data_IF_428765338663
#
_entry.id   IF_428765338663
#
_cell.length_a   1.000
_cell.length_b   1.000
_cell.length_c   1.000
_cell.angle_alpha   90.00
_cell.angle_beta   90.00
_cell.angle_gamma   90.00
#
_symmetry.space_group_name_H-M   'P 1'
#
loop_
_entity.id
_entity.type
_entity.pdbx_description
1 polymer ?
#
# COMPACT_ATOMS: atom_id res chain seq x y z
N UNK A 1 -33.35 -26.82 -15.02
CA UNK A 1 -31.63 -26.38 -14.58
C UNK A 1 -31.15 -25.66 -15.70
N UNK A 2 -31.07 -24.34 -15.19
CA UNK A 2 -30.55 -23.52 -16.35
C UNK A 2 -28.59 -24.00 -16.52
N UNK A 3 -28.90 -23.69 -17.71
CA UNK A 3 -27.25 -24.04 -18.04
C UNK A 3 -26.55 -22.66 -18.55
N UNK A 4 -25.38 -22.51 -17.29
CA UNK A 4 -24.71 -21.41 -17.14
C UNK A 4 -23.71 -21.28 -18.09
N UNK A 5 -23.35 -22.13 -19.23
CA UNK A 5 -22.91 -21.39 -20.63
C UNK A 5 -23.68 -20.42 -21.15
N UNK A 6 -24.98 -20.74 -21.43
CA UNK A 6 -25.87 -19.54 -21.98
C UNK A 6 -25.94 -18.17 -21.69
N UNK A 7 -24.92 -17.48 -20.79
CA UNK A 7 -25.00 -16.41 -20.08
C UNK A 7 -24.32 -15.94 -20.91
N UNK A 8 -24.87 -14.95 -21.36
CA UNK A 8 -23.73 -13.59 -22.33
C UNK A 8 -22.66 -12.99 -21.53
N UNK A 9 -22.82 -12.87 -20.25
CA UNK A 9 -21.04 -13.15 -19.22
C UNK A 9 -20.45 -13.80 -19.11
N UNK A 10 -20.98 -15.21 -19.14
CA UNK A 10 -19.81 -16.40 -18.75
C UNK A 10 -18.45 -16.34 -19.78
N UNK A 11 -17.81 -15.88 -19.26
CA UNK A 11 -15.95 -15.90 -19.63
C UNK A 11 -16.03 -17.71 -19.10
N UNK A 12 -15.28 -18.97 -20.18
CA UNK A 12 -15.12 -19.86 -19.98
C UNK A 12 -13.50 -20.22 -19.80
N UNK A 13 -13.55 -20.62 -18.58
CA UNK A 13 -12.23 -20.96 -18.15
C UNK A 13 -11.38 -21.72 -18.71
N UNK A 14 -10.64 -21.51 -20.08
CA UNK A 14 -9.55 -22.21 -20.52
C UNK A 14 -8.48 -22.92 -19.39
N UNK A 15 -8.23 -23.84 -18.84
CA UNK A 15 -7.20 -24.69 -18.18
C UNK A 15 -6.16 -23.93 -18.26
N UNK A 16 -5.45 -23.14 -19.39
CA UNK A 16 -4.43 -23.12 -19.73
C UNK A 16 -3.85 -21.46 -20.15
N UNK A 17 -4.82 -20.16 -19.75
CA UNK A 17 -4.23 -19.16 -19.68
C UNK A 17 -4.49 -18.46 -18.81
N UNK A 18 -3.03 -18.32 -18.03
CA UNK A 18 -2.27 -17.94 -16.96
C UNK A 18 -1.95 -15.90 -17.69
N UNK A 19 -2.81 -16.04 -18.52
CA UNK A 19 -2.43 -14.44 -19.16
C UNK A 19 -3.80 -13.31 -18.84
N UNK A 20 -3.92 -13.46 -16.77
CA UNK A 20 -4.79 -12.64 -16.58
C UNK A 20 -4.13 -11.58 -16.12
N UNK A 21 -4.92 -11.72 -14.35
CA UNK A 21 -3.66 -10.41 -13.72
C UNK A 21 -2.03 -10.34 -13.60
N UNK A 22 -1.82 -11.60 -13.83
CA UNK A 22 -0.46 -11.81 -14.14
C UNK A 22 0.64 -11.30 -14.96
N UNK A 23 -0.27 -10.99 -16.28
CA UNK A 23 0.35 -10.09 -17.05
C UNK A 23 0.99 -8.50 -16.27
N UNK A 24 0.29 -7.81 -15.45
CA UNK A 24 0.64 -6.50 -15.31
C UNK A 24 1.75 -6.68 -14.13
N UNK A 25 1.56 -7.86 -13.31
CA UNK A 25 2.77 -7.82 -12.36
C UNK A 25 3.82 -8.23 -12.43
N UNK A 26 4.42 -8.49 -13.81
CA UNK A 26 5.63 -8.73 -14.47
C UNK A 26 6.57 -7.64 -14.46
N UNK A 27 5.95 -6.70 -15.17
CA UNK A 27 6.23 -5.12 -15.84
C UNK A 27 6.12 -3.80 -14.53
N UNK A 28 6.03 -4.73 -13.62
CA UNK A 28 6.04 -3.95 -12.43
C UNK A 28 7.29 -4.13 -11.65
N UNK A 29 7.86 -4.68 -11.97
CA UNK A 29 8.99 -5.40 -10.89
C UNK A 29 10.55 -4.41 -10.98
N UNK A 30 10.64 -3.53 -12.19
CA UNK A 30 11.52 -2.94 -12.50
C UNK A 30 11.01 -1.20 -12.39
N UNK A 31 10.34 -1.25 -12.10
CA UNK A 31 9.75 0.58 -11.57
C UNK A 31 10.44 0.87 -10.00
N UNK A 32 11.71 1.27 -10.02
CA UNK A 32 11.47 2.14 -9.44
C UNK A 32 10.18 2.69 -8.57
N UNK A 33 9.51 2.59 -7.39
CA UNK A 33 8.45 2.31 -6.82
C UNK A 33 8.85 4.06 -6.57
N UNK A 34 8.15 5.35 -7.33
CA UNK A 34 7.94 6.08 -7.56
C UNK A 34 6.81 5.97 -5.99
N UNK A 35 6.55 6.49 -5.35
CA UNK A 35 5.32 6.13 -4.21
C UNK A 35 4.34 7.19 -4.32
N UNK A 36 3.88 6.16 -5.51
CA UNK A 36 2.08 7.04 -6.04
C UNK A 36 1.97 7.27 -4.41
N UNK A 37 1.52 8.02 -3.68
CA UNK A 37 0.72 8.32 -2.86
C UNK A 37 0.41 10.01 -2.88
N UNK A 38 -1.48 9.63 -2.61
CA UNK A 38 -2.18 11.01 -2.77
C UNK A 38 -1.47 12.03 -1.92
N UNK A 39 -0.75 13.15 -2.74
CA UNK A 39 -0.31 13.62 -1.67
C UNK A 39 -1.51 14.89 -0.44
N UNK A 40 -2.49 15.05 -1.12
CA UNK A 40 -3.34 15.59 0.29
C UNK A 40 -3.61 14.83 1.34
N UNK A 41 -3.44 13.68 1.10
CA UNK A 41 -3.38 12.70 2.77
C UNK A 41 -2.23 12.33 3.30
N UNK A 42 -1.16 12.26 2.69
CA UNK A 42 0.14 11.59 2.97
C UNK A 42 1.32 12.91 3.15
N UNK A 43 1.33 14.21 2.62
CA UNK A 43 2.05 14.58 3.38
C UNK A 43 1.53 15.22 4.77
N UNK A 44 2.41 15.60 5.56
CA UNK A 44 2.78 16.09 6.67
C UNK A 44 2.77 17.48 6.62
N UNK A 45 1.47 18.20 7.25
CA UNK A 45 2.00 19.64 7.83
C UNK A 45 3.14 20.20 8.73
N UNK A 46 3.45 19.24 9.79
CA UNK A 46 4.68 19.25 10.27
C UNK A 46 5.24 17.75 11.14
N UNK A 47 6.41 18.20 10.65
CA UNK A 47 7.61 16.90 11.26
C UNK A 47 6.62 16.22 12.45
N UNK A 48 6.80 14.95 12.26
CA UNK A 48 6.51 13.99 13.76
C UNK A 48 7.37 13.17 14.05
N UNK A 49 8.36 13.55 15.51
CA UNK A 49 8.90 12.55 15.98
C UNK A 49 8.63 11.24 16.93
N UNK A 50 8.79 10.27 16.11
CA UNK A 50 7.83 9.17 16.45
C UNK A 50 8.82 8.28 17.28
N UNK A 51 9.07 7.84 18.26
CA UNK A 51 9.70 7.04 19.00
C UNK A 51 9.97 5.38 18.33
N UNK A 52 8.54 5.22 17.49
CA UNK A 52 8.39 4.00 17.09
C UNK A 52 9.88 3.68 16.03
N UNK A 53 9.98 2.38 16.34
CA UNK A 53 11.84 1.57 15.27
C UNK A 53 11.52 1.67 14.27
N UNK A 54 9.60 1.72 13.75
CA UNK A 54 9.05 1.07 12.29
C UNK A 54 8.89 2.45 11.69
N UNK A 55 9.02 3.62 12.18
CA UNK A 55 8.35 4.64 11.35
C UNK A 55 9.40 5.46 11.01
N UNK A 56 9.68 5.78 10.07
CA UNK A 56 10.51 6.83 9.46
C UNK A 56 9.65 7.74 8.33
N UNK A 57 10.70 9.15 8.44
CA UNK A 57 10.50 10.16 7.32
C UNK A 57 10.97 10.26 6.54
N UNK A 58 10.02 10.18 5.48
CA UNK A 58 11.08 10.68 3.97
C UNK A 58 10.24 12.23 3.72
N UNK A 59 11.79 12.33 2.84
CA UNK A 59 11.39 13.73 2.55
C UNK A 59 11.45 13.54 1.27
N UNK A 60 10.51 14.30 0.45
CA UNK A 60 9.85 13.66 -0.91
C UNK A 60 9.86 15.35 -2.14
N UNK A 61 9.88 15.34 -3.02
CA UNK A 61 9.68 16.50 -3.57
C UNK A 61 8.50 17.07 -3.23
N UNK A 62 7.48 16.56 -3.16
CA UNK A 62 6.22 17.65 -2.85
C UNK A 62 5.83 17.96 -1.44
N UNK A 63 6.71 17.29 -0.30
CA UNK A 63 6.69 17.42 1.31
C UNK A 63 7.42 16.36 2.28
N UNK A 64 7.43 16.39 3.51
CA UNK A 64 7.15 15.45 4.26
C UNK A 64 6.31 14.54 4.29
N UNK A 65 6.98 13.04 4.45
CA UNK A 65 5.33 12.31 4.59
C UNK A 65 6.53 10.40 5.66
N UNK A 66 5.44 9.88 5.88
CA UNK A 66 5.60 9.06 6.92
C UNK A 66 5.83 7.69 6.54
N UNK A 67 6.50 6.58 6.27
CA UNK A 67 6.63 4.96 6.27
C UNK A 67 6.83 4.35 7.30
N UNK A 68 5.94 3.41 6.86
CA UNK A 68 5.98 2.26 8.00
C UNK A 68 6.63 1.15 7.34
N UNK A 69 7.75 1.09 7.41
CA UNK A 69 8.70 -0.25 7.80
C UNK A 69 7.84 -1.84 7.75
N UNK A 70 7.27 -2.17 8.98
CA UNK A 70 6.47 -3.16 8.78
C UNK A 70 5.57 -2.90 7.84
N UNK A 71 4.62 -2.28 7.40
CA UNK A 71 3.41 -2.56 6.74
C UNK A 71 4.20 -2.24 4.83
N UNK A 72 5.44 -1.63 4.88
CA UNK A 72 6.12 -1.40 3.60
C UNK A 72 5.30 -0.70 2.73
N UNK A 73 4.63 0.75 3.18
CA UNK A 73 3.72 1.55 2.82
C UNK A 73 3.93 3.18 3.29
N UNK A 74 3.90 3.76 2.65
CA UNK A 74 3.82 5.45 3.35
C UNK A 74 2.35 5.65 3.79
N UNK A 75 2.45 5.78 4.93
CA UNK A 75 0.84 6.22 6.52
C UNK A 75 0.59 7.68 5.74
N UNK A 76 -0.51 7.77 5.94
CA UNK A 76 -1.74 8.95 5.62
C UNK A 76 -1.27 9.72 6.85
N UNK A 77 -1.16 11.09 7.18
CA UNK A 77 -1.65 12.16 7.90
C UNK A 77 -1.99 11.24 9.10
N UNK A 78 -3.39 10.82 9.25
CA UNK A 78 -3.85 10.08 10.50
C UNK A 78 -3.00 9.41 10.92
N UNK A 79 -2.68 8.28 10.14
CA UNK A 79 -2.06 7.12 10.63
C UNK A 79 -0.69 7.77 11.24
N UNK A 80 0.19 8.00 10.37
CA UNK A 80 1.21 8.95 11.47
C UNK A 80 0.93 9.40 12.51
N UNK A 81 -0.15 10.09 12.67
CA UNK A 81 0.02 11.54 14.16
C UNK A 81 -0.54 10.02 15.20
N UNK A 82 -1.67 9.08 14.43
CA UNK A 82 -1.88 7.71 15.36
C UNK A 82 -0.25 7.23 15.73
N UNK A 83 -0.24 6.70 14.57
CA UNK A 83 1.78 5.99 14.81
C UNK A 83 2.53 6.81 16.17
N UNK A 84 2.49 7.93 15.83
CA UNK A 84 3.16 8.88 16.83
C UNK A 84 2.97 8.82 18.55
N UNK A 85 1.68 8.97 18.34
CA UNK A 85 0.80 8.89 19.86
C UNK A 85 0.53 7.44 20.75
N UNK A 86 0.16 6.34 20.15
CA UNK A 86 -0.19 4.82 20.39
C UNK A 86 0.77 4.11 19.63
N UNK A 87 2.15 4.43 20.06
CA UNK A 87 3.00 3.55 19.07
C UNK A 87 3.27 2.06 20.00
N UNK A 88 3.44 2.19 20.83
CA UNK A 88 3.62 0.92 21.90
C UNK A 88 2.54 0.01 22.00
N UNK A 89 0.92 0.68 21.14
CA UNK A 89 0.00 -0.43 21.44
C UNK A 89 -0.11 -0.75 19.82
N UNK A 90 0.46 -0.22 19.03
CA UNK A 90 0.66 -0.60 17.67
C UNK A 90 0.70 -1.69 17.15
N UNK A 91 -0.42 -2.24 16.63
CA UNK A 91 -0.84 -4.11 16.50
C UNK A 91 0.25 -4.78 15.79
N UNK A 92 0.72 -3.49 14.47
CA UNK A 92 1.45 -4.46 13.61
C UNK A 92 3.18 -4.16 13.64
N UNK A 93 3.25 -3.74 15.26
CA UNK A 93 4.28 -4.02 15.76
C UNK A 93 5.20 -5.52 15.87
N UNK A 94 4.35 -6.39 16.47
CA UNK A 94 4.57 -7.76 16.53
C UNK A 94 4.28 -8.52 15.28
N UNK A 95 4.03 -7.96 14.01
CA UNK A 95 4.37 -8.43 12.97
C UNK A 95 5.83 -8.49 12.42
N UNK A 96 6.33 -7.38 12.83
CA UNK A 96 7.95 -7.41 12.27
C UNK A 96 8.98 -8.24 12.44
#
# INVERSE_FOLDING_TARGET
MGNFRSCRYYVARDEDSEEGLNKYVIEDSQIEQEISFYNKINILDTPLDSECKYFQLVRTEKGLVAHCKVLGRVLTRSQAVLCNKEWEDCPFRNLA
#
